data_IF_355754817265
#
_entry.id   IF_355754817265
#
_cell.length_a   1.000
_cell.length_b   1.000
_cell.length_c   1.000
_cell.angle_alpha   90.00
_cell.angle_beta   90.00
_cell.angle_gamma   90.00
#
_symmetry.space_group_name_H-M   'P 1'
#
loop_
_entity.id
_entity.type
_entity.pdbx_description
1 polymer ?
#
# COMPACT_ATOMS: atom_id res chain seq x y z
N UNK A 1 -22.65 -4.35 -61.87
CA UNK A 1 -22.86 -4.93 -60.77
C UNK A 1 -21.78 -4.85 -59.81
N UNK A 2 -21.75 -3.93 -58.99
CA UNK A 2 -20.64 -4.15 -57.67
C UNK A 2 -21.24 -4.35 -56.51
N UNK A 3 -20.47 -5.49 -56.20
CA UNK A 3 -21.23 -6.00 -55.00
C UNK A 3 -21.30 -4.87 -53.61
N UNK A 4 -21.63 -4.40 -52.45
CA UNK A 4 -21.13 -3.97 -51.59
C UNK A 4 -21.08 -4.56 -50.26
N UNK A 5 -20.18 -5.01 -50.23
CA UNK A 5 -19.83 -5.89 -48.65
C UNK A 5 -19.87 -4.94 -47.58
N UNK A 6 -21.26 -5.48 -47.24
CA UNK A 6 -21.42 -4.47 -45.59
C UNK A 6 -20.48 -4.87 -44.18
N UNK A 7 -19.53 -4.78 -44.03
CA UNK A 7 -18.91 -5.10 -42.80
C UNK A 7 -19.50 -4.83 -41.68
N UNK A 8 -20.59 -5.54 -41.20
CA UNK A 8 -20.69 -5.34 -39.38
C UNK A 8 -19.73 -5.24 -38.65
N UNK A 9 -19.48 -4.83 -38.22
CA UNK A 9 -18.78 -4.32 -37.03
C UNK A 9 -19.86 -5.27 -35.70
N UNK A 10 -19.20 -6.38 -35.35
CA UNK A 10 -19.53 -6.66 -34.33
C UNK A 10 -19.41 -5.51 -33.00
N UNK A 11 -19.57 -4.84 -32.71
CA UNK A 11 -19.60 -3.92 -31.24
C UNK A 11 -20.25 -5.01 -30.11
N UNK A 12 -18.85 -5.33 -30.20
CA UNK A 12 -19.30 -6.18 -28.42
C UNK A 12 -19.49 -5.22 -27.04
N UNK A 13 -20.53 -5.04 -27.03
CA UNK A 13 -21.02 -4.60 -25.64
C UNK A 13 -20.05 -4.96 -24.27
N UNK A 14 -19.58 -3.92 -24.09
CA UNK A 14 -18.43 -4.49 -22.83
C UNK A 14 -19.54 -3.90 -21.86
N UNK A 15 -19.63 -5.40 -21.40
CA UNK A 15 -20.79 -5.03 -19.99
C UNK A 15 -20.10 -4.53 -18.94
N UNK A 16 -19.79 -3.03 -18.52
CA UNK A 16 -18.86 -2.71 -17.41
C UNK A 16 -19.54 -3.26 -16.30
N UNK A 17 -18.78 -3.76 -15.32
CA UNK A 17 -19.57 -4.59 -14.34
C UNK A 17 -20.48 -3.17 -13.19
N UNK A 18 -21.04 -3.30 -12.87
CA UNK A 18 -21.53 -2.33 -11.51
C UNK A 18 -20.48 -2.24 -10.84
N UNK A 19 -20.37 -0.58 -10.49
CA UNK A 19 -19.39 0.22 -9.48
C UNK A 19 -19.96 -1.12 -7.70
N UNK A 20 -18.87 -0.86 -7.11
CA UNK A 20 -18.98 -1.35 -5.89
C UNK A 20 -19.82 -0.34 -5.13
N UNK A 21 -20.74 -1.23 -3.81
CA UNK A 21 -21.36 -0.16 -2.98
C UNK A 21 -20.47 -0.11 -1.56
N UNK A 22 -20.23 0.86 -1.27
CA UNK A 22 -19.98 1.15 -0.23
C UNK A 22 -21.02 0.94 1.63
N UNK A 23 -20.33 -0.11 2.61
CA UNK A 23 -21.06 -0.88 3.70
C UNK A 23 -21.20 -0.05 4.74
N UNK A 24 -20.38 0.72 4.90
CA UNK A 24 -19.45 1.20 5.95
C UNK A 24 -18.62 2.04 6.43
N UNK A 25 -18.24 3.25 6.71
CA UNK A 25 -17.54 4.26 7.10
C UNK A 25 -17.08 4.32 8.20
N UNK A 26 -16.18 3.67 9.11
CA UNK A 26 -15.21 4.01 10.19
C UNK A 26 -14.55 5.45 9.89
N UNK A 27 -14.27 6.51 10.95
CA UNK A 27 -13.68 7.37 11.14
C UNK A 27 -13.17 7.61 12.85
N UNK A 28 -11.66 7.72 12.85
CA UNK A 28 -11.21 8.22 13.91
C UNK A 28 -9.99 9.43 13.93
N UNK A 29 -9.27 9.84 15.41
CA UNK A 29 -8.71 10.25 15.08
C UNK A 29 -8.35 11.21 16.42
N UNK A 30 -7.75 12.25 16.65
CA UNK A 30 -7.09 13.53 17.35
C UNK A 30 -7.57 15.11 17.06
N UNK A 31 -7.19 15.73 17.62
CA UNK A 31 -6.95 17.05 17.11
C UNK A 31 -5.63 17.38 16.30
N UNK A 32 -4.55 16.87 15.93
CA UNK A 32 -3.89 16.59 14.61
C UNK A 32 -4.17 15.96 13.38
N UNK A 33 -2.96 15.51 12.60
CA UNK A 33 -3.18 15.10 11.63
C UNK A 33 -2.92 13.74 11.61
N UNK A 34 -4.39 13.04 11.25
CA UNK A 34 -4.14 11.43 11.48
C UNK A 34 -4.62 11.02 10.20
N UNK A 35 -3.84 9.76 10.02
CA UNK A 35 -3.72 9.06 8.50
C UNK A 35 -3.68 7.59 9.22
N UNK A 36 -4.59 6.97 8.27
CA UNK A 36 -4.47 5.65 7.96
C UNK A 36 -2.94 5.25 6.67
N UNK A 37 -1.80 3.67 7.34
CA UNK A 37 -0.90 3.96 5.89
C UNK A 37 -1.12 2.40 6.19
N UNK A 38 -1.72 1.67 7.02
CA UNK A 38 -2.03 0.22 6.20
C UNK A 38 -3.21 -0.45 7.01
N UNK A 39 -3.98 -1.46 6.11
CA UNK A 39 -4.72 -1.89 6.26
C UNK A 39 -5.31 -3.47 5.91
N UNK A 40 -5.36 -4.22 6.50
CA UNK A 40 -5.54 -5.69 6.30
C UNK A 40 -6.52 -5.96 7.36
N UNK A 41 -7.35 -7.51 6.87
CA UNK A 41 -8.20 -8.60 7.41
C UNK A 41 -7.85 -9.67 8.20
N UNK A 42 -8.42 -10.35 9.53
CA UNK A 42 -8.28 -11.33 9.49
C UNK A 42 -9.16 -12.17 9.12
N UNK A 43 -9.19 -13.52 9.15
CA UNK A 43 -9.90 -14.80 9.12
C UNK A 43 -11.31 -14.59 9.32
N UNK A 44 -12.05 -13.69 10.36
CA UNK A 44 -13.10 -13.57 10.78
C UNK A 44 -14.02 -12.59 9.89
N UNK A 45 -12.56 -11.73 9.27
CA UNK A 45 -13.32 -10.15 8.94
C UNK A 45 -13.63 -9.14 9.56
N UNK A 46 -12.59 -9.64 10.79
CA UNK A 46 -12.09 -8.10 11.16
C UNK A 46 -11.32 -7.23 10.84
N UNK A 47 -11.04 -6.11 10.64
CA UNK A 47 -10.05 -5.18 10.06
C UNK A 47 -9.50 -4.33 11.41
N UNK A 48 -7.86 -4.38 10.65
CA UNK A 48 -6.96 -3.76 11.36
C UNK A 48 -6.43 -2.45 10.61
N UNK A 49 -6.07 -1.69 10.83
CA UNK A 49 -5.30 -0.44 10.58
C UNK A 49 -4.55 0.21 11.62
N UNK A 50 -3.13 0.29 10.86
CA UNK A 50 -2.01 0.93 11.00
C UNK A 50 -1.97 2.15 10.96
N UNK A 51 -2.06 3.34 11.78
CA UNK A 51 -1.90 4.67 11.32
C UNK A 51 -1.02 5.44 12.04
N UNK A 52 -0.89 7.06 12.09
CA UNK A 52 -0.30 7.74 12.67
C UNK A 52 -1.47 8.32 13.64
N UNK A 53 -0.96 8.50 14.52
CA UNK A 53 -1.98 9.93 15.30
C UNK A 53 -1.31 10.96 16.20
N UNK A 54 -1.80 12.50 16.16
CA UNK A 54 -0.94 13.62 16.80
C UNK A 54 -1.91 13.75 17.96
N UNK A 55 -1.55 14.22 18.52
CA UNK A 55 -2.01 13.88 20.03
C UNK A 55 -3.48 13.03 20.50
N UNK A 56 -3.69 12.64 21.67
CA UNK A 56 -5.03 11.85 21.87
C UNK A 56 -6.08 12.02 20.68
N UNK A 57 -5.96 10.56 20.45
CA UNK A 57 -7.10 10.14 19.59
C UNK A 57 -7.82 9.29 19.87
N UNK A 58 -9.10 9.18 19.39
CA UNK A 58 -10.62 8.25 19.63
C UNK A 58 -11.09 7.37 18.46
N UNK A 59 -11.40 6.57 19.15
CA UNK A 59 -11.62 5.47 17.95
C UNK A 59 -12.66 4.55 18.29
N UNK A 60 -13.85 5.33 17.64
CA UNK A 60 -15.19 5.04 18.30
C UNK A 60 -15.11 5.30 19.61
N UNK A 61 -15.44 4.10 20.72
CA UNK A 61 -15.17 4.03 22.27
C UNK A 61 -13.97 3.74 23.03
N UNK A 62 -13.20 3.61 22.02
CA UNK A 62 -11.83 3.50 22.05
C UNK A 62 -11.31 4.43 22.32
N UNK A 63 -9.71 4.94 23.11
CA UNK A 63 -9.10 6.37 23.35
C UNK A 63 -7.68 5.97 23.48
N UNK A 64 -7.20 6.46 22.19
CA UNK A 64 -5.90 6.49 22.34
C UNK A 64 -5.05 8.12 23.34
N UNK A 65 -3.83 7.26 23.68
CA UNK A 65 -3.36 8.76 24.52
C UNK A 65 -1.89 8.69 23.69
N UNK A 66 -1.53 9.68 22.96
CA UNK A 66 0.20 9.43 22.59
C UNK A 66 0.74 9.87 23.85
N UNK A 67 1.84 9.05 23.51
CA UNK A 67 3.41 9.37 24.59
C UNK A 67 3.76 10.69 23.88
N UNK A 68 3.83 11.85 23.11
CA UNK A 68 4.66 12.38 23.06
C UNK A 68 3.96 13.18 21.54
N UNK A 69 4.95 13.27 20.14
CA UNK A 69 4.53 14.21 19.06
C UNK A 69 3.58 13.34 17.94
N UNK A 70 4.31 12.44 17.17
CA UNK A 70 2.89 11.53 16.51
C UNK A 70 3.31 9.88 17.12
N UNK A 71 2.36 9.28 17.21
CA UNK A 71 2.90 7.79 18.10
C UNK A 71 1.79 6.87 16.71
N UNK A 72 2.50 5.40 15.93
CA UNK A 72 2.01 4.59 16.12
C UNK A 72 0.88 4.19 16.76
N UNK A 73 -0.61 4.14 16.09
CA UNK A 73 -1.64 3.17 16.53
C UNK A 73 -2.20 2.19 15.48
N UNK A 74 -2.39 1.10 16.26
CA UNK A 74 -2.90 -0.36 15.77
C UNK A 74 -4.55 -0.68 16.36
N UNK A 75 -5.44 -0.55 15.43
CA UNK A 75 -7.11 -0.39 15.79
C UNK A 75 -8.12 -1.59 14.83
N UNK A 76 -8.07 -2.97 15.98
CA UNK A 76 -9.27 -3.38 15.26
C UNK A 76 -10.09 -3.48 15.34
N UNK A 77 -11.07 -3.25 13.97
CA UNK A 77 -12.33 -3.15 13.90
C UNK A 77 -13.20 -4.86 14.00
N UNK A 78 -14.17 -4.18 14.33
CA UNK A 78 -14.89 -6.15 13.72
C UNK A 78 -15.16 -5.73 12.28
N UNK A 79 -16.10 -7.15 11.79
CA UNK A 79 -16.18 -7.05 10.47
C UNK A 79 -17.58 -5.26 10.18
N UNK A 80 -18.39 -5.52 11.43
CA UNK A 80 -19.52 -4.10 11.06
C UNK A 80 -19.05 -2.74 10.95
N UNK A 81 -17.47 -2.49 11.36
CA UNK A 81 -16.59 -1.72 11.19
C UNK A 81 -16.70 -0.88 12.80
N UNK A 82 -17.18 -1.22 13.78
CA UNK A 82 -16.65 -1.23 15.02
C UNK A 82 -15.82 -1.86 15.79
N UNK A 83 -15.05 -0.40 16.57
CA UNK A 83 -13.71 -0.54 17.09
C UNK A 83 -14.09 -1.27 18.08
N UNK A 84 -13.03 -2.28 18.26
CA UNK A 84 -12.65 -3.61 19.24
C UNK A 84 -11.99 -3.22 20.52
N UNK A 85 -10.70 -2.38 19.75
CA UNK A 85 -9.54 -2.19 20.84
C UNK A 85 -8.45 -1.56 19.97
N UNK A 86 -7.77 -0.71 20.69
CA UNK A 86 -6.92 1.02 19.61
C UNK A 86 -5.50 0.29 20.98
N UNK A 87 -4.26 -0.04 20.11
CA UNK A 87 -3.10 -0.46 20.61
C UNK A 87 -2.06 0.36 20.12
N UNK A 88 -0.65 1.18 20.68
CA UNK A 88 0.32 1.78 20.36
C UNK A 88 1.76 1.32 20.84
N UNK A 89 2.60 1.91 19.86
CA UNK A 89 4.06 1.67 20.20
C UNK A 89 4.71 2.95 19.84
N UNK A 90 5.42 3.54 20.82
CA UNK A 90 5.91 4.98 20.65
C UNK A 90 6.59 5.41 21.76
N UNK A 91 7.07 6.52 21.57
CA UNK A 91 7.29 7.80 22.87
C UNK A 91 7.20 9.28 22.45
N UNK A 92 8.36 10.03 22.97
CA UNK A 92 8.12 11.27 22.74
C UNK A 92 8.05 11.98 21.46
N UNK A 93 8.42 11.50 20.43
CA UNK A 93 9.05 12.55 18.97
C UNK A 93 7.94 11.46 18.24
N UNK A 94 8.23 10.76 17.08
CA UNK A 94 7.75 10.85 15.83
C UNK A 94 7.81 9.37 15.45
N UNK A 95 6.35 8.46 15.89
CA UNK A 95 6.70 7.27 15.56
C UNK A 95 5.67 6.39 14.39
N UNK A 96 5.97 6.08 13.35
CA UNK A 96 4.44 5.78 12.62
C UNK A 96 4.76 4.37 11.83
N UNK A 97 3.66 3.83 11.93
CA UNK A 97 3.63 2.07 11.02
C UNK A 97 3.04 2.45 9.74
N UNK A 98 3.61 1.61 8.90
CA UNK A 98 3.39 1.50 7.32
C UNK A 98 2.86 0.27 6.84
N UNK A 99 3.09 -0.90 7.44
CA UNK A 99 2.81 -2.00 6.77
C UNK A 99 2.10 -2.78 8.16
N UNK A 100 0.51 -3.46 7.91
CA UNK A 100 0.16 -4.25 8.78
C UNK A 100 -0.37 -5.90 8.58
N UNK A 101 -0.36 -6.83 8.98
CA UNK A 101 -0.70 -8.31 8.35
C UNK A 101 -1.29 -8.87 9.66
N UNK A 102 -2.16 -10.12 9.61
CA UNK A 102 -2.39 -11.12 10.21
C UNK A 102 -2.19 -12.40 10.26
N UNK A 103 -1.73 -13.21 11.41
CA UNK A 103 -1.31 -14.71 11.12
C UNK A 103 -2.81 -15.30 11.50
N UNK A 104 -2.73 -16.82 10.97
CA UNK A 104 -4.11 -17.59 11.33
C UNK A 104 -4.73 -17.30 12.47
N UNK A 105 -3.73 -17.12 13.67
CA UNK A 105 -4.19 -16.80 15.43
C UNK A 105 -4.83 -15.50 15.19
N UNK A 106 -4.49 -14.74 14.76
CA UNK A 106 -5.55 -13.35 14.56
C UNK A 106 -4.15 -12.61 15.38
N UNK A 107 -3.43 -13.07 15.47
CA UNK A 107 -1.89 -11.60 15.95
C UNK A 107 -1.59 -11.07 15.06
N UNK A 108 -1.55 -9.48 15.25
CA UNK A 108 -1.20 -8.16 14.36
C UNK A 108 0.33 -8.15 14.02
N UNK A 109 0.71 -8.19 13.22
CA UNK A 109 2.40 -8.11 12.77
C UNK A 109 2.47 -6.28 11.98
N UNK A 110 2.94 -5.40 12.82
CA UNK A 110 3.25 -3.80 12.00
C UNK A 110 5.04 -3.63 11.87
N UNK A 111 4.91 -3.04 10.93
CA UNK A 111 5.96 -2.69 10.73
C UNK A 111 6.04 -0.99 10.33
N UNK A 112 7.02 -0.10 10.53
CA UNK A 112 7.10 1.45 10.13
C UNK A 112 8.90 1.68 10.94
N UNK A 113 9.17 2.91 11.44
CA UNK A 113 9.90 3.43 11.63
C UNK A 113 9.52 4.18 13.07
N UNK A 114 10.37 4.84 14.19
CA UNK A 114 10.52 5.02 15.58
C UNK A 114 11.61 6.17 15.49
N UNK A 115 11.53 6.99 15.75
CA UNK A 115 12.58 8.58 16.21
C UNK A 115 12.56 7.97 17.39
N UNK A 116 11.59 7.45 17.93
CA UNK A 116 12.21 8.34 19.93
C UNK A 116 12.89 7.23 20.62
N UNK A 117 13.43 7.84 21.37
CA UNK A 117 14.98 6.96 22.36
C UNK A 117 13.92 6.89 23.61
N UNK A 118 12.94 7.38 23.99
CA UNK A 118 12.41 6.72 25.00
C UNK A 118 10.91 5.79 25.18
N UNK A 119 11.10 5.21 23.57
CA UNK A 119 9.87 4.40 23.49
C UNK A 119 10.14 3.21 24.44
N UNK A 120 9.11 2.75 24.57
CA UNK A 120 8.72 1.54 25.90
C UNK A 120 7.74 -0.14 25.24
N UNK A 121 8.44 -0.94 25.19
CA UNK A 121 7.24 -2.06 24.89
C UNK A 121 7.44 -3.29 25.74
N UNK A 122 6.68 -3.62 26.85
CA UNK A 122 6.31 -4.22 27.63
C UNK A 122 7.07 -3.83 29.19
N UNK A 123 7.55 -2.47 29.07
CA UNK A 123 8.03 -1.99 30.52
C UNK A 123 9.69 -2.05 30.27
N UNK A 124 9.85 -2.27 28.99
CA UNK A 124 11.33 -2.40 28.75
C UNK A 124 11.60 -0.92 27.74
N UNK A 125 12.85 -0.49 27.39
CA UNK A 125 13.23 0.45 27.10
C UNK A 125 13.61 0.16 25.29
N UNK A 126 12.95 0.70 24.34
CA UNK A 126 13.40 -0.02 22.88
C UNK A 126 14.60 0.97 22.47
N UNK A 127 15.56 0.70 22.33
CA UNK A 127 16.87 1.68 21.58
C UNK A 127 16.69 1.78 20.15
N UNK A 128 17.08 2.91 20.07
CA UNK A 128 17.05 3.37 19.10
C UNK A 128 18.23 4.32 18.51
N UNK A 129 19.23 4.00 17.77
CA UNK A 129 20.71 4.44 17.07
C UNK A 129 20.62 5.60 16.56
N UNK A 130 20.04 5.96 15.27
CA UNK A 130 19.45 7.20 14.45
C UNK A 130 18.30 8.08 14.99
N UNK A 131 18.35 8.85 13.16
CA UNK A 131 17.39 9.60 13.87
C UNK A 131 15.99 8.56 13.58
N UNK A 132 15.66 8.08 12.73
CA UNK A 132 14.70 6.78 12.92
C UNK A 132 15.54 5.71 12.48
N UNK A 133 14.71 4.54 13.25
CA UNK A 133 14.94 3.37 12.85
C UNK A 133 13.68 2.46 12.45
N UNK A 134 13.92 1.49 11.68
CA UNK A 134 12.75 0.41 11.49
C UNK A 134 12.47 -0.34 12.47
N UNK A 135 11.49 -0.90 12.89
CA UNK A 135 10.52 -1.73 13.41
C UNK A 135 9.47 -2.73 13.16
N UNK A 136 9.40 -3.72 13.51
CA UNK A 136 8.64 -4.72 13.45
C UNK A 136 8.36 -5.07 15.11
N UNK A 137 6.70 -5.35 15.40
CA UNK A 137 6.05 -5.23 16.55
C UNK A 137 5.09 -6.40 15.84
N UNK A 138 4.89 -7.64 17.31
CA UNK A 138 3.63 -8.27 17.27
C UNK A 138 2.62 -7.67 18.38
N UNK A 139 1.36 -8.32 17.88
CA UNK A 139 0.35 -8.08 18.96
C UNK A 139 -0.73 -9.01 18.75
N UNK A 140 -1.08 -9.43 19.83
CA UNK A 140 -1.89 -10.50 20.77
C UNK A 140 -3.50 -10.11 20.39
N UNK A 141 -4.28 -10.94 19.47
CA UNK A 141 -5.86 -11.01 18.85
C UNK A 141 -6.67 -9.35 19.90
N UNK A 142 -6.03 -9.48 21.14
CA UNK A 142 -6.73 -8.56 22.31
C UNK A 142 -5.88 -7.16 22.34
N UNK A 143 -5.20 -7.35 21.61
CA UNK A 143 -4.56 -6.33 21.32
C UNK A 143 -2.85 -5.28 22.17
N UNK A 144 -2.22 -6.60 23.14
CA UNK A 144 -1.68 -6.73 24.16
C UNK A 144 0.02 -6.89 23.07
N UNK A 145 0.99 -5.72 22.87
CA UNK A 145 2.17 -6.06 22.48
C UNK A 145 2.64 -7.19 22.73
N UNK A 146 3.35 -8.09 22.53
CA UNK A 146 4.19 -9.42 22.97
C UNK A 146 5.53 -8.65 22.30
N UNK A 147 6.18 -8.34 21.48
CA UNK A 147 7.34 -7.98 21.12
C UNK A 147 7.77 -6.74 20.40
N UNK A 148 8.59 -6.36 20.10
CA UNK A 148 9.64 -5.53 19.20
C UNK A 148 10.55 -5.73 18.67
N UNK A 149 11.15 -5.63 17.50
CA UNK A 149 12.58 -5.83 16.54
C UNK A 149 12.71 -4.57 16.35
N UNK A 150 14.37 -4.37 16.06
CA UNK A 150 14.57 -3.10 15.61
C UNK A 150 15.23 -3.07 14.39
N UNK A 151 15.34 -2.57 13.52
CA UNK A 151 16.56 -2.28 12.13
C UNK A 151 16.93 -0.89 11.89
N UNK A 152 18.39 -1.21 12.14
CA UNK A 152 18.84 0.65 11.92
C UNK A 152 20.16 0.88 11.88
N UNK A 153 20.42 1.77 11.89
CA UNK A 153 21.80 2.58 12.51
C UNK A 153 22.25 4.35 12.90
N UNK A 154 23.17 4.77 12.47
CA UNK A 154 23.24 6.24 13.05
C UNK A 154 22.64 7.40 12.12
N UNK A 155 21.80 6.80 10.49
CA UNK A 155 21.05 7.40 9.99
C UNK A 155 19.09 7.46 10.14
N UNK A 156 18.51 7.16 9.02
CA UNK A 156 17.28 7.20 8.99
C UNK A 156 16.86 5.87 8.32
N UNK A 157 16.48 5.06 8.98
CA UNK A 157 15.73 3.97 8.45
C UNK A 157 14.43 3.75 8.65
N UNK A 158 13.63 2.85 7.68
CA UNK A 158 12.33 2.78 7.10
C UNK A 158 12.30 1.22 6.93
N UNK A 159 11.09 1.01 7.64
CA UNK A 159 9.87 0.00 7.69
C UNK A 159 9.41 -0.02 6.74
N UNK A 160 8.89 -0.65 5.52
CA UNK A 160 7.13 0.08 4.86
C UNK A 160 6.37 -1.21 4.66
N UNK A 161 6.43 -2.03 3.70
CA UNK A 161 6.16 -3.42 3.72
C UNK A 161 6.23 -4.78 4.34
N UNK A 162 5.25 -5.54 5.07
CA UNK A 162 5.08 -6.46 5.28
C UNK A 162 4.29 -7.83 4.79
N UNK A 163 4.47 -8.53 5.06
CA UNK A 163 3.84 -9.61 4.33
C UNK A 163 4.31 -11.03 5.06
N UNK A 164 3.27 -11.96 5.39
CA UNK A 164 3.33 -13.97 6.33
C UNK A 164 3.55 -14.89 4.92
N UNK A 165 4.36 -15.48 5.38
CA UNK A 165 4.37 -16.80 4.35
C UNK A 165 3.50 -17.82 5.15
N UNK A 166 3.43 -19.08 4.24
CA UNK A 166 2.32 -20.45 4.73
C UNK A 166 2.88 -21.02 5.89
N UNK A 167 4.16 -20.82 6.85
CA UNK A 167 4.56 -20.78 7.76
C UNK A 167 4.31 -20.65 8.50
N UNK A 168 3.85 -18.70 8.87
CA UNK A 168 3.55 -17.73 9.59
C UNK A 168 5.03 -17.17 9.75
N UNK A 169 5.84 -16.85 9.00
CA UNK A 169 6.97 -16.65 9.05
C UNK A 169 6.86 -15.02 8.18
N UNK A 170 7.59 -13.53 9.25
CA UNK A 170 6.66 -12.45 8.72
C UNK A 170 7.74 -11.72 7.84
N UNK A 171 8.02 -11.39 6.89
CA UNK A 171 8.50 -10.81 5.86
C UNK A 171 8.46 -9.48 5.50
N UNK A 172 9.81 -8.96 5.85
CA UNK A 172 9.38 -7.09 6.13
C UNK A 172 10.13 -6.40 4.69
N UNK A 173 10.29 -5.21 4.32
CA UNK A 173 10.97 -5.02 3.70
C UNK A 173 10.93 -2.98 3.89
N UNK A 174 11.82 -2.42 3.40
CA UNK A 174 11.87 -0.98 3.53
C UNK A 174 13.22 -0.31 3.54
N UNK A 175 13.84 0.58 3.93
CA UNK A 175 15.17 1.04 3.52
C UNK A 175 16.11 0.87 4.75
N UNK A 176 17.71 0.85 4.61
CA UNK A 176 18.45 0.96 5.64
C UNK A 176 19.84 1.34 4.68
N UNK A 177 20.31 2.46 5.71
CA UNK A 177 21.27 2.76 4.46
C UNK A 177 21.26 3.51 3.32
N UNK A 178 20.29 3.88 3.62
CA UNK A 178 19.50 4.43 1.94
C UNK A 178 19.46 3.29 0.63
N UNK A 179 19.89 2.09 0.96
CA UNK A 179 19.42 0.95 0.58
C UNK A 179 18.06 -0.06 0.96
N UNK A 180 17.70 -0.30 -0.29
CA UNK A 180 16.42 -1.34 0.20
C UNK A 180 16.93 -2.76 0.90
N UNK A 181 15.75 -3.16 1.90
CA UNK A 181 16.35 -4.39 2.51
C UNK A 181 15.24 -5.54 2.35
N UNK A 182 15.16 -6.98 2.70
CA UNK A 182 14.22 -7.68 3.22
C UNK A 182 14.71 -9.00 4.22
N UNK A 183 13.88 -8.74 5.15
CA UNK A 183 14.10 -9.33 6.64
C UNK A 183 13.05 -10.16 6.69
N UNK A 184 13.48 -11.88 6.71
CA UNK A 184 12.58 -12.66 7.39
C UNK A 184 12.88 -12.95 8.52
N UNK A 185 11.52 -13.34 9.59
CA UNK A 185 11.50 -13.28 11.11
C UNK A 185 10.63 -14.20 10.98
N UNK A 186 10.69 -16.05 12.34
CA UNK A 186 9.98 -16.61 12.68
C UNK A 186 8.71 -15.73 13.55
N UNK A 187 8.06 -16.50 14.11
CA UNK A 187 6.67 -16.17 15.05
C UNK A 187 7.42 -15.14 16.09
N UNK A 188 8.43 -15.67 16.73
CA UNK A 188 8.21 -14.94 18.08
C UNK A 188 9.93 -14.10 17.69
N UNK A 189 10.00 -13.63 16.72
CA UNK A 189 10.53 -12.91 16.21
C UNK A 189 11.73 -12.62 16.08
N UNK A 190 12.66 -14.02 16.56
CA UNK A 190 14.34 -14.70 15.65
C UNK A 190 14.09 -13.97 14.04
N UNK A 191 15.34 -13.40 13.66
CA UNK A 191 15.43 -13.41 12.74
C UNK A 191 16.49 -14.66 11.96
N UNK A 192 15.37 -14.91 10.78
CA UNK A 192 15.85 -15.86 9.81
C UNK A 192 17.41 -15.52 9.15
N UNK A 193 17.12 -14.75 7.95
CA UNK A 193 17.54 -14.29 7.14
C UNK A 193 17.37 -12.62 7.03
N UNK A 194 18.34 -12.04 6.34
CA UNK A 194 18.35 -10.44 6.04
C UNK A 194 19.32 -10.24 4.78
N UNK A 195 18.61 -9.65 3.95
CA UNK A 195 19.00 -9.68 2.84
C UNK A 195 19.13 -7.76 1.84
N UNK A 196 20.12 -7.64 1.25
CA UNK A 196 20.36 -6.05 0.89
C UNK A 196 21.30 -6.58 -0.54
N UNK A 197 21.32 -5.20 -0.97
CA UNK A 197 22.04 -5.60 -2.31
C UNK A 197 23.10 -5.09 -2.27
N UNK A 198 24.45 -5.29 -2.74
CA UNK A 198 25.71 -5.20 -2.31
C UNK A 198 25.94 -4.18 -3.71
N UNK A 199 27.35 -3.37 -3.80
CA UNK A 199 27.25 -2.68 -4.68
C UNK A 199 26.93 -1.20 -4.01
N UNK A 200 27.09 -0.05 -4.72
CA UNK A 200 26.42 1.27 -5.09
C UNK A 200 24.70 1.30 -5.46
N UNK A 201 24.11 0.71 -5.32
CA UNK A 201 22.72 0.15 -5.22
C UNK A 201 21.62 0.82 -4.14
N UNK A 202 21.09 2.44 -4.01
CA UNK A 202 20.22 3.45 -3.75
C UNK A 202 19.09 2.60 -3.95
N UNK A 203 17.63 2.95 -2.98
CA UNK A 203 16.75 2.73 -3.04
C UNK A 203 15.86 2.29 -1.93
N UNK A 204 14.57 1.97 -1.80
CA UNK A 204 13.49 1.56 -0.60
C UNK A 204 12.60 0.64 -1.58
N UNK A 205 12.62 -0.46 -0.57
CA UNK A 205 11.14 -1.38 -0.12
C UNK A 205 9.98 -0.73 -0.22
N UNK A 206 8.64 -0.71 -1.01
CA UNK A 206 7.47 -0.11 -0.24
C UNK A 206 6.33 -1.20 -0.03
N UNK A 207 6.15 -1.61 -0.94
CA UNK A 207 5.21 -2.73 -1.20
C UNK A 207 5.83 -4.22 -1.16
N UNK A 208 4.99 -5.54 -0.19
CA UNK A 208 5.34 -6.16 -0.66
C UNK A 208 4.39 -8.00 -0.51
N UNK A 209 4.68 -8.80 -1.22
CA UNK A 209 3.83 -9.61 -1.51
C UNK A 209 4.79 -11.66 -1.47
N UNK A 210 3.28 -12.16 -1.24
CA UNK A 210 4.29 -13.43 -0.90
C UNK A 210 3.08 -14.10 -1.85
N UNK A 211 3.37 -15.35 -2.61
CA UNK A 211 2.90 -15.98 -3.64
C UNK A 211 2.36 -17.32 -3.04
N UNK A 212 1.48 -18.04 -3.79
CA UNK A 212 1.16 -19.80 -3.32
C UNK A 212 2.11 -20.74 -3.11
N UNK A 213 3.49 -20.45 -3.28
CA UNK A 213 4.78 -21.15 -3.47
C UNK A 213 5.60 -20.25 -2.39
N UNK A 214 5.24 -19.27 -1.87
CA UNK A 214 5.87 -18.69 -0.71
C UNK A 214 7.28 -18.10 -1.28
N UNK A 215 7.42 -18.01 -2.74
CA UNK A 215 8.17 -16.64 -3.20
C UNK A 215 8.09 -15.27 -2.72
N UNK A 216 8.77 -14.53 -2.68
CA UNK A 216 8.72 -13.32 -2.33
C UNK A 216 8.99 -12.21 -3.33
N UNK A 217 7.85 -11.42 -3.15
CA UNK A 217 7.53 -10.03 -4.40
C UNK A 217 8.17 -8.93 -3.13
N UNK A 218 9.32 -8.00 -3.69
CA UNK A 218 9.13 -6.63 -3.22
C UNK A 218 9.24 -5.14 -4.25
N UNK A 219 8.14 -4.42 -3.70
CA UNK A 219 7.86 -3.21 -4.49
C UNK A 219 8.82 -2.05 -4.61
N UNK A 220 9.10 -1.28 -4.82
CA UNK A 220 9.48 0.00 -4.47
C UNK A 220 10.37 0.77 -5.45
N UNK A 221 11.82 0.94 -5.07
CA UNK A 221 12.91 1.59 -6.59
C UNK A 221 14.52 1.33 -6.65
N UNK A 222 14.88 1.32 -7.01
CA UNK A 222 16.15 1.17 -7.02
C UNK A 222 16.95 1.85 -8.08
N UNK A 223 17.61 2.51 -7.91
CA UNK A 223 19.13 3.45 -8.97
C UNK A 223 20.67 2.78 -8.54
N UNK A 224 21.46 3.35 -9.46
CA UNK A 224 22.68 2.49 -9.35
C UNK A 224 22.79 1.12 -9.64
N UNK A 225 24.32 0.58 -9.28
CA UNK A 225 24.71 -0.39 -9.54
C UNK A 225 24.98 -1.49 -8.54
N UNK A 226 24.45 -2.76 -8.74
CA UNK A 226 25.39 -3.71 -7.68
C UNK A 226 24.20 -4.92 -8.35
N UNK A 227 24.05 -6.06 -7.05
CA UNK A 227 23.72 -6.94 -7.46
C UNK A 227 22.56 -7.69 -5.69
N UNK A 228 22.16 -8.14 -5.92
CA UNK A 228 21.40 -9.28 -4.97
C UNK A 228 21.34 -10.72 -5.41
N UNK A 229 22.41 -11.51 -4.41
CA UNK A 229 23.00 -12.46 -5.03
C UNK A 229 23.45 -12.77 -6.48
N UNK A 230 22.64 -13.06 -7.36
CA UNK A 230 23.16 -13.41 -8.74
C UNK A 230 22.49 -12.57 -9.72
N UNK A 231 21.68 -11.62 -8.92
CA UNK A 231 20.47 -10.88 -9.97
C UNK A 231 21.41 -9.23 -9.96
N UNK A 232 21.61 -8.92 -11.21
CA UNK A 232 21.95 -7.52 -11.26
C UNK A 232 20.89 -6.78 -11.42
N UNK A 233 21.15 -5.99 -10.74
CA UNK A 233 20.49 -4.54 -10.45
C UNK A 233 21.35 -3.06 -10.72
N UNK A 234 20.45 -2.10 -12.16
CA UNK A 234 21.27 -1.46 -12.98
C UNK A 234 19.83 -0.42 -13.23
N UNK A 235 20.53 0.72 -12.89
CA UNK A 235 19.60 1.82 -13.39
C UNK A 235 20.13 3.30 -13.26
N UNK A 236 20.57 4.12 -14.10
CA UNK A 236 21.21 5.47 -13.95
C UNK A 236 20.23 6.64 -13.11
N UNK A 237 19.14 6.17 -13.49
CA UNK A 237 17.60 6.98 -12.82
C UNK A 237 16.83 6.30 -11.60
N UNK A 238 16.23 6.86 -10.67
CA UNK A 238 15.23 5.87 -10.08
C UNK A 238 14.45 5.07 -10.76
N UNK A 239 14.61 4.05 -10.61
CA UNK A 239 13.35 2.82 -11.43
C UNK A 239 12.14 2.40 -10.43
N UNK A 240 11.09 2.12 -10.40
CA UNK A 240 10.18 1.21 -9.92
C UNK A 240 10.42 -0.19 -10.57
N UNK A 241 11.01 -0.71 -9.40
CA UNK A 241 11.11 -2.07 -9.04
C UNK A 241 10.72 -3.35 -8.47
N UNK A 242 10.50 -4.46 -9.11
CA UNK A 242 9.48 -5.27 -8.93
C UNK A 242 11.17 -6.53 -8.63
N UNK A 243 11.47 -7.24 -7.51
CA UNK A 243 11.99 -8.02 -7.22
C UNK A 243 11.74 -9.40 -6.88
N UNK A 244 11.75 -10.43 -7.64
CA UNK A 244 11.74 -11.73 -6.98
C UNK A 244 12.59 -12.56 -6.29
N UNK A 245 12.26 -13.14 -5.30
CA UNK A 245 13.04 -13.32 -4.13
C UNK A 245 12.27 -15.52 -3.80
N UNK A 246 13.20 -16.29 -4.02
CA UNK A 246 12.97 -17.62 -2.87
C UNK A 246 12.48 -17.19 -1.67
N UNK A 247 11.84 -17.97 -1.11
CA UNK A 247 11.79 -18.82 0.25
C UNK A 247 12.65 -18.51 1.00
N UNK A 248 13.77 -19.24 0.77
CA UNK A 248 15.00 -18.55 1.36
C UNK A 248 15.83 -17.36 1.10
N UNK A 249 15.80 -16.37 0.33
CA UNK A 249 15.72 -14.85 0.27
C UNK A 249 16.95 -15.05 -0.87
N UNK A 250 16.98 -16.03 -1.39
CA UNK A 250 17.74 -15.88 -3.19
C UNK A 250 17.18 -15.43 -4.06
N UNK A 251 17.60 -14.29 -4.87
CA UNK A 251 17.00 -13.75 -6.14
C UNK A 251 16.73 -14.43 -7.21
N UNK A 252 15.81 -14.38 -8.03
CA UNK A 252 15.20 -15.19 -9.02
C UNK A 252 15.52 -14.16 -10.00
N UNK A 253 14.74 -13.04 -10.26
CA UNK A 253 14.12 -12.00 -11.35
C UNK A 253 14.51 -10.53 -10.43
N UNK A 254 14.88 -9.66 -11.08
CA UNK A 254 14.11 -8.43 -10.86
C UNK A 254 13.80 -7.60 -12.39
N UNK A 255 12.36 -6.66 -12.32
CA UNK A 255 11.72 -6.20 -13.86
C UNK A 255 12.04 -4.26 -12.74
N UNK A 256 13.03 -3.64 -13.09
CA UNK A 256 12.78 -2.29 -13.32
C UNK A 256 12.40 -1.50 -14.62
N UNK A 257 11.66 -0.31 -13.98
CA UNK A 257 11.23 0.19 -15.04
C UNK A 257 11.61 1.58 -14.91
N UNK A 258 13.05 2.18 -15.59
CA UNK A 258 13.45 3.64 -15.27
C UNK A 258 12.59 4.52 -15.49
N UNK A 259 12.25 5.85 -14.51
CA UNK A 259 11.92 6.75 -15.24
C UNK A 259 12.66 7.87 -15.59
N UNK A 260 12.82 8.70 -16.47
CA UNK A 260 13.25 10.27 -17.06
C UNK A 260 14.16 10.71 -15.58
N UNK A 261 13.24 10.62 -14.73
CA UNK A 261 13.43 11.47 -13.28
C UNK A 261 13.53 10.65 -12.06
N UNK A 262 12.01 10.04 -11.74
CA UNK A 262 11.74 8.95 -11.07
C UNK A 262 10.84 8.58 -11.39
N UNK A 263 10.60 7.01 -10.99
CA UNK A 263 9.75 5.89 -10.94
C UNK A 263 9.97 5.36 -9.69
N UNK A 264 8.69 4.88 -8.65
CA UNK A 264 8.94 4.03 -7.97
C UNK A 264 7.04 3.48 -7.81
N UNK A 265 6.93 2.25 -6.90
CA UNK A 265 6.15 1.71 -7.13
C UNK A 265 5.35 1.65 -5.45
N UNK A 266 4.70 2.10 -5.05
CA UNK A 266 4.31 2.10 -3.11
C UNK A 266 3.53 0.68 -3.03
N UNK A 267 3.23 0.16 -3.71
CA UNK A 267 2.40 -0.81 -3.44
C UNK A 267 2.11 -1.62 -4.50
N UNK A 268 2.69 -3.38 -4.24
CA UNK A 268 2.20 -4.52 -4.82
C UNK A 268 1.26 -5.78 -4.73
N UNK A 269 0.76 -6.20 -5.25
CA UNK A 269 0.22 -7.40 -4.96
C UNK A 269 0.87 -8.61 -5.71
N UNK A 270 0.71 -9.85 -5.61
CA UNK A 270 0.42 -10.86 -6.41
C UNK A 270 -0.32 -12.14 -6.28
N UNK A 271 -1.04 -12.77 -7.28
CA UNK A 271 -1.84 -14.00 -6.78
C UNK A 271 -1.14 -15.12 -6.54
N UNK A 272 -2.13 -16.19 -6.28
CA UNK A 272 -1.20 -17.62 -6.09
C UNK A 272 -0.28 -18.35 -7.05
N UNK A 273 -0.72 -17.73 -7.89
CA UNK A 273 0.34 -18.06 -9.34
C UNK A 273 1.60 -17.15 -9.70
N UNK A 274 1.59 -16.11 -8.60
CA UNK A 274 3.55 -15.38 -8.82
C UNK A 274 2.98 -14.80 -9.83
N UNK A 275 1.57 -14.03 -10.65
CA UNK A 275 1.30 -12.73 -11.21
C UNK A 275 1.63 -11.40 -10.34
N UNK A 276 2.15 -10.24 -10.73
CA UNK A 276 1.93 -9.38 -9.74
C UNK A 276 1.38 -8.05 -10.66
N UNK A 277 0.94 -7.58 -9.67
CA UNK A 277 0.52 -5.71 -10.13
C UNK A 277 0.98 -4.78 -9.00
N UNK A 278 1.82 -4.03 -9.70
CA UNK A 278 2.23 -2.52 -9.13
C UNK A 278 1.19 -1.39 -9.37
N UNK A 279 1.07 -0.76 -8.46
CA UNK A 279 0.67 0.63 -8.17
C UNK A 279 2.05 1.67 -7.81
N UNK A 280 1.92 2.82 -8.48
CA UNK A 280 2.94 3.93 -8.09
C UNK A 280 2.86 5.22 -8.74
N UNK A 281 4.03 5.53 -8.90
CA UNK A 281 4.45 7.01 -9.77
C UNK A 281 5.41 7.27 -10.39
N UNK A 282 4.88 8.62 -11.26
CA UNK A 282 6.28 8.91 -11.57
C UNK A 282 6.76 10.06 -12.10
N UNK A 283 8.08 10.95 -12.16
CA UNK A 283 8.24 11.86 -12.84
C UNK A 283 8.75 11.98 -14.10
N UNK A 284 8.86 13.06 -14.98
CA UNK A 284 9.22 12.90 -15.95
C UNK A 284 8.51 11.89 -16.90
N UNK A 285 9.07 10.77 -17.63
CA UNK A 285 8.38 10.23 -18.36
C UNK A 285 9.01 8.34 -18.38
N UNK A 286 8.18 7.98 -18.70
CA UNK A 286 8.56 6.33 -18.08
C UNK A 286 7.99 5.44 -19.85
N UNK A 287 9.26 4.36 -19.59
CA UNK A 287 8.72 3.38 -21.22
C UNK A 287 8.70 2.21 -20.52
N UNK A 288 7.00 1.72 -21.14
CA UNK A 288 7.08 0.54 -20.48
C UNK A 288 6.28 -0.44 -20.88
N UNK A 289 6.46 -1.68 -21.33
CA UNK A 289 5.41 -2.61 -22.77
C UNK A 289 5.51 -1.89 -24.12
N UNK A 290 6.30 -1.28 -24.49
CA UNK A 290 6.48 -0.58 -25.69
C UNK A 290 5.61 0.63 -25.49
N UNK A 291 5.10 1.45 -24.90
CA UNK A 291 4.74 2.69 -24.79
C UNK A 291 5.68 3.77 -24.08
N UNK A 292 5.18 4.88 -24.28
CA UNK A 292 5.72 5.84 -23.38
C UNK A 292 4.84 6.29 -23.00
N UNK A 293 4.67 7.02 -21.39
CA UNK A 293 3.82 8.13 -20.87
C UNK A 293 5.33 9.00 -20.48
N UNK A 294 4.29 10.36 -20.65
CA UNK A 294 4.97 11.37 -19.77
C UNK A 294 4.31 12.27 -19.04
N UNK A 295 4.64 12.72 -17.82
CA UNK A 295 4.05 13.38 -16.90
C UNK A 295 3.49 14.77 -17.01
N UNK A 296 1.96 15.32 -17.09
CA UNK A 296 1.28 15.84 -17.89
C UNK A 296 1.35 17.38 -16.65
N UNK A 297 1.61 17.03 -15.41
CA UNK A 297 1.94 18.15 -14.63
C UNK A 297 3.06 18.52 -14.24
N UNK A 298 3.40 19.11 -13.23
CA UNK A 298 5.06 19.61 -12.62
C UNK A 298 5.16 18.56 -11.94
N UNK A 299 4.63 17.99 -11.07
CA UNK A 299 4.63 16.91 -10.23
C UNK A 299 4.69 15.21 -10.50
N UNK A 300 3.68 14.45 -10.02
CA UNK A 300 4.14 13.00 -10.22
C UNK A 300 2.39 12.85 -11.22
N UNK A 301 2.81 11.61 -11.88
CA UNK A 301 1.46 10.86 -12.92
C UNK A 301 1.53 9.49 -11.98
N UNK A 302 -0.04 9.17 -11.97
CA UNK A 302 0.24 7.53 -11.56
C UNK A 302 0.38 6.64 -12.35
N UNK A 303 1.42 5.50 -12.49
CA UNK A 303 1.32 4.03 -12.97
C UNK A 303 0.92 2.88 -12.15
N UNK A 304 0.54 1.89 -12.77
CA UNK A 304 -0.07 0.74 -12.56
C UNK A 304 0.11 -0.06 -13.64
N UNK A 305 0.95 -1.16 -13.03
CA UNK A 305 1.65 -2.47 -14.46
C UNK A 305 0.99 -3.61 -13.73
N UNK A 306 0.76 -4.78 -14.34
CA UNK A 306 0.34 -6.04 -14.57
C UNK A 306 1.92 -6.78 -14.94
N UNK A 307 2.16 -7.80 -14.39
CA UNK A 307 3.52 -8.53 -14.55
C UNK A 307 3.15 -10.06 -14.96
N UNK A 308 3.35 -10.71 -15.45
CA UNK A 308 3.88 -12.55 -15.39
C UNK A 308 4.43 -12.92 -14.45
N UNK A 309 4.49 -14.20 -14.10
CA UNK A 309 5.31 -14.76 -12.68
C UNK A 309 6.93 -14.84 -13.13
N UNK A 310 6.73 -14.49 -14.72
CA UNK A 310 8.03 -14.71 -15.12
C UNK A 310 8.56 -12.65 -15.13
N UNK A 311 8.14 -11.93 -14.82
CA UNK A 311 8.59 -10.66 -14.44
C UNK A 311 8.42 -9.78 -15.78
N UNK A 312 7.27 -10.22 -16.53
CA UNK A 312 7.37 -9.39 -17.85
C UNK A 312 6.00 -8.77 -17.82
N UNK A 313 6.18 -7.36 -18.27
CA UNK A 313 5.12 -6.68 -18.19
C UNK A 313 4.26 -7.09 -19.70
N UNK A 314 2.74 -7.30 -18.70
CA UNK A 314 1.81 -7.46 -19.64
C UNK A 314 0.92 -6.48 -20.10
N UNK A 315 0.94 -5.28 -18.97
CA UNK A 315 0.12 -4.07 -19.60
C UNK A 315 0.57 -3.32 -18.63
N UNK A 316 0.68 -1.83 -19.19
CA UNK A 316 0.57 -0.82 -17.98
C UNK A 316 -0.28 0.35 -18.23
N UNK A 317 -1.40 1.09 -17.46
CA UNK A 317 -1.56 2.03 -17.56
C UNK A 317 -1.09 3.54 -16.71
N UNK A 318 -1.92 4.79 -16.96
CA UNK A 318 -1.09 5.81 -16.89
C UNK A 318 -3.02 6.43 -16.35
N UNK A 319 -2.74 7.04 -14.74
CA UNK A 319 -2.97 8.13 -14.76
C UNK A 319 -2.77 9.42 -14.45
N UNK A 320 -3.15 10.40 -15.51
CA UNK A 320 -2.98 11.97 -15.51
C UNK A 320 -3.63 13.04 -15.48
N UNK A 321 -2.97 13.87 -15.81
CA UNK A 321 -3.35 15.42 -15.37
C UNK A 321 -2.76 16.69 -15.36
N UNK A 322 -3.43 17.90 -14.59
CA UNK A 322 -2.41 18.88 -14.49
C UNK A 322 -2.08 18.89 -13.32
N UNK A 323 -2.67 18.35 -11.88
CA UNK A 323 -2.40 18.23 -11.17
C UNK A 323 -1.35 16.43 -10.48
N UNK A 324 -1.22 16.59 -9.32
CA UNK A 324 -0.38 15.91 -9.12
C UNK A 324 -1.38 14.13 -8.92
N UNK A 325 -1.05 13.12 -8.81
CA UNK A 325 -1.87 12.04 -9.53
C UNK A 325 -1.13 10.61 -8.84
N UNK A 326 -1.75 10.06 -7.74
CA UNK A 326 -1.02 8.81 -7.29
C UNK A 326 -2.13 7.61 -7.07
N UNK A 327 -1.20 6.57 -8.11
CA UNK A 327 -1.85 5.72 -7.84
C UNK A 327 -0.58 4.64 -6.30
N UNK A 328 -1.71 4.52 -5.37
CA UNK A 328 -0.85 4.66 -4.06
C UNK A 328 -1.33 2.70 -3.35
N UNK A 329 -2.18 2.34 -3.58
CA UNK A 329 -2.75 0.60 -3.11
C UNK A 329 -3.01 0.06 -3.99
N UNK A 330 -3.07 -1.38 -4.00
CA UNK A 330 -2.88 -2.37 -5.13
C UNK A 330 -3.47 -3.67 -4.47
N UNK A 331 -4.78 -3.88 -4.83
CA UNK A 331 -4.91 -5.82 -4.43
C UNK A 331 -5.60 -6.39 -5.70
N UNK A 332 -5.85 -7.22 -5.54
CA UNK A 332 -5.98 -8.52 -6.60
C UNK A 332 -7.26 -9.38 -6.06
N UNK A 333 -7.71 -10.36 -7.36
CA UNK A 333 -8.62 -11.29 -6.34
C UNK A 333 -8.17 -12.88 -7.08
N UNK A 334 -8.66 -14.10 -7.09
CA UNK A 334 -7.99 -15.10 -7.42
C UNK A 334 -8.09 -15.05 -9.00
N UNK A 335 -8.88 -14.08 -9.38
CA UNK A 335 -9.43 -14.03 -11.05
C UNK A 335 -8.55 -12.93 -12.22
N UNK A 336 -7.47 -12.30 -11.50
CA UNK A 336 -6.88 -11.63 -11.65
C UNK A 336 -7.36 -10.02 -11.93
N UNK A 337 -8.26 -9.68 -11.45
CA UNK A 337 -8.92 -8.36 -11.40
C UNK A 337 -8.29 -7.66 -10.33
N UNK A 338 -7.39 -6.49 -10.80
CA UNK A 338 -6.88 -5.90 -9.89
C UNK A 338 -7.59 -4.49 -9.30
N UNK A 339 -7.77 -3.91 -8.62
CA UNK A 339 -8.34 -3.22 -7.51
C UNK A 339 -7.35 -2.11 -7.20
N UNK A 340 -7.05 -0.75 -7.32
CA UNK A 340 -6.31 0.34 -7.53
C UNK A 340 -7.04 1.36 -6.35
N UNK A 341 -6.48 2.19 -5.19
CA UNK A 341 -7.04 3.02 -4.62
C UNK A 341 -5.65 4.34 -5.23
N UNK A 342 -5.89 5.37 -4.79
CA UNK A 342 -5.34 6.61 -4.69
C UNK A 342 -5.79 7.64 -4.40
N UNK A 343 -5.40 8.86 -4.81
CA UNK A 343 -5.86 10.15 -4.89
C UNK A 343 -5.23 10.88 -5.79
N UNK A 344 -5.87 12.21 -6.46
CA UNK A 344 -5.34 13.40 -7.40
C UNK A 344 -5.95 14.78 -6.92
N UNK A 345 -5.35 15.35 -7.60
CA UNK A 345 -5.40 16.86 -6.54
C UNK A 345 -6.01 17.92 -7.85
N UNK A 346 -6.36 17.14 -9.16
CA UNK A 346 -7.23 18.24 -10.20
C UNK A 346 -7.78 17.15 -11.19
N UNK A 347 -8.81 17.71 -12.00
CA UNK A 347 -9.33 16.90 -12.89
C UNK A 347 -8.25 15.97 -13.80
N UNK A 348 -8.74 14.83 -13.43
CA UNK A 348 -7.67 13.50 -14.10
C UNK A 348 -8.21 12.39 -15.22
N UNK A 349 -6.80 11.85 -16.17
CA UNK A 349 -8.17 10.75 -16.79
C UNK A 349 -7.07 9.26 -16.29
N UNK A 350 -7.82 8.25 -15.77
CA UNK A 350 -7.41 7.25 -15.63
C UNK A 350 -7.61 6.14 -16.35
N UNK A 351 -7.02 5.52 -17.37
CA UNK A 351 -6.82 4.62 -18.37
C UNK A 351 -7.90 5.35 -19.71
N UNK A 352 -8.17 6.46 -19.85
CA UNK A 352 -9.38 7.31 -20.73
C UNK A 352 -10.55 7.33 -20.36
N UNK A 353 -10.69 7.46 -19.20
CA UNK A 353 -12.01 7.59 -18.06
C UNK A 353 -11.23 8.93 -16.92
N UNK A 354 -12.07 9.98 -17.81
CA UNK A 354 -12.06 11.22 -16.78
C UNK A 354 -12.93 11.17 -15.77
N UNK A 355 -11.73 11.68 -14.54
CA UNK A 355 -12.22 12.00 -13.18
C UNK A 355 -11.97 13.40 -12.77
N UNK A 356 -13.30 14.55 -12.25
CA UNK A 356 -13.26 15.43 -11.69
C UNK A 356 -12.83 15.75 -10.34
N UNK A 357 -12.13 16.73 -9.86
CA UNK A 357 -11.84 17.25 -8.70
C UNK A 357 -13.64 17.57 -8.30
N UNK A 358 -13.81 17.46 -6.56
CA UNK A 358 -14.90 18.16 -6.00
C UNK A 358 -13.96 19.05 -4.91
N UNK A 359 -12.94 19.16 -4.70
CA UNK A 359 -12.03 19.90 -3.72
C UNK A 359 -10.74 19.94 -4.16
N UNK A 360 -9.65 20.13 -3.24
CA UNK A 360 -8.47 20.07 -3.27
C UNK A 360 -7.13 18.61 -3.50
N UNK A 361 -8.17 17.59 -3.55
CA UNK A 361 -7.94 16.43 -3.18
C UNK A 361 -8.70 15.32 -3.22
N UNK A 362 -9.22 14.44 -4.25
CA UNK A 362 -10.22 13.55 -4.44
C UNK A 362 -9.68 11.97 -3.99
N UNK A 363 -10.67 11.04 -3.51
CA UNK A 363 -10.05 9.59 -3.82
C UNK A 363 -10.61 8.74 -4.96
N UNK A 364 -9.74 8.10 -5.55
CA UNK A 364 -10.29 7.11 -6.37
C UNK A 364 -10.38 5.62 -5.82
N UNK A 365 -11.13 5.29 -6.41
CA UNK A 365 -11.13 3.14 -6.60
C UNK A 365 -11.53 2.40 -7.68
N UNK A 366 -11.06 2.13 -8.33
CA UNK A 366 -10.86 1.50 -9.78
C UNK A 366 -10.86 -0.07 -9.66
N UNK A 367 -11.43 -0.77 -10.31
CA UNK A 367 -10.85 -1.87 -10.98
C UNK A 367 -10.38 -2.16 -12.82
N UNK A 368 -9.64 -3.16 -12.71
CA UNK A 368 -8.75 -3.42 -13.92
C UNK A 368 -8.96 -5.08 -14.08
N UNK A 369 -9.66 -5.37 -15.05
CA UNK A 369 -9.65 -6.78 -15.44
C UNK A 369 -8.28 -7.91 -15.84
N UNK A 370 -8.10 -9.26 -16.34
CA UNK A 370 -7.04 -9.38 -16.04
C UNK A 370 -6.06 -8.92 -17.46
N UNK A 371 -6.99 -8.40 -18.15
CA UNK A 371 -6.28 -7.65 -19.75
C UNK A 371 -6.03 -6.39 -19.16
N UNK A 372 -6.34 -5.40 -18.10
CA UNK A 372 -6.05 -3.99 -17.72
C UNK A 372 -6.82 -3.07 -18.73
N UNK A 373 -8.45 -3.94 -19.21
CA UNK A 373 -9.26 -3.24 -19.11
C UNK A 373 -10.28 -2.14 -17.81
N UNK A 374 -10.40 -0.89 -17.68
CA UNK A 374 -11.10 -0.59 -16.61
C UNK A 374 -12.41 -0.79 -16.61
N UNK A 375 -12.55 -1.84 -15.99
CA UNK A 375 -14.11 -1.92 -15.59
C UNK A 375 -15.33 -1.52 -14.96
N UNK A 376 -14.94 -0.54 -13.49
CA UNK A 376 -15.40 0.57 -13.04
C UNK A 376 -14.71 1.24 -12.70
N UNK A 377 -14.87 2.80 -11.88
CA UNK A 377 -14.29 3.56 -11.19
C UNK A 377 -15.46 4.35 -9.94
N UNK A 378 -14.56 4.32 -8.72
CA UNK A 378 -15.76 5.28 -8.09
C UNK A 378 -15.00 6.12 -7.50
N UNK A 379 -15.12 7.38 -7.39
CA UNK A 379 -15.00 8.93 -6.12
C UNK A 379 -15.00 8.76 -5.05
N UNK A 380 -14.58 9.46 -3.75
CA UNK A 380 -14.68 9.32 -2.69
C UNK A 380 -14.05 10.67 -2.52
N UNK A 381 -14.59 11.25 -1.34
CA UNK A 381 -13.86 12.70 -0.51
C UNK A 381 -14.88 13.70 -0.64
N UNK A 382 -14.21 15.27 -0.27
CA UNK A 382 -15.36 16.09 -0.33
C UNK A 382 -14.17 17.78 -0.70
N UNK A 383 -14.77 18.43 -0.09
CA UNK A 383 -14.21 19.73 -0.23
C UNK A 383 -12.38 20.01 -0.23
N UNK A 384 -11.80 19.26 0.64
CA UNK A 384 -10.33 19.29 0.73
C UNK A 384 -9.73 18.62 0.34
N UNK A 385 -8.60 18.28 0.72
CA UNK A 385 -7.84 17.14 0.91
C UNK A 385 -7.80 15.75 1.28
N UNK A 386 -8.26 14.94 0.67
CA UNK A 386 -8.77 13.60 0.81
C UNK A 386 -7.70 12.33 0.24
N UNK A 387 -7.28 11.06 0.45
CA UNK A 387 -6.52 10.50 0.71
C UNK A 387 -6.77 9.31 0.62
N UNK A 388 -6.51 8.04 -0.13
CA UNK A 388 -6.25 6.42 0.18
C UNK A 388 -4.81 6.47 -0.29
N UNK A 389 -4.23 5.23 1.07
CA UNK A 389 -2.96 4.89 0.74
C UNK A 389 -3.25 3.36 1.16
N UNK A 390 -3.55 2.31 1.70
CA UNK A 390 -4.00 1.21 1.93
C UNK A 390 -5.24 0.48 0.93
N UNK A 391 -4.79 -0.84 0.21
CA UNK A 391 -6.48 -0.98 -0.10
C UNK A 391 -5.93 -2.62 0.07
N UNK A 392 -6.78 -3.41 1.17
CA UNK A 392 -6.88 -4.99 0.63
C UNK A 392 -8.49 -5.66 0.17
N UNK A 393 -8.01 -7.08 -0.27
CA UNK A 393 -9.39 -7.53 -0.61
C UNK A 393 -9.37 -8.66 0.30
N UNK A 394 -10.62 -8.99 0.35
CA UNK A 394 -11.62 -10.06 1.02
C UNK A 394 -12.52 -10.91 0.33
N UNK A 395 -12.08 -11.96 -0.09
CA UNK A 395 -12.92 -12.81 -0.60
C UNK A 395 -14.29 -12.99 -0.15
N UNK A 396 -15.56 -13.44 -0.58
CA UNK A 396 -15.45 -13.44 -2.27
C UNK A 396 -15.25 -11.96 -2.67
N UNK A 397 -15.56 -10.82 -2.02
CA UNK A 397 -16.16 -9.55 -2.74
C UNK A 397 -16.01 -8.35 -1.79
N UNK A 398 -15.62 -8.26 -0.69
CA UNK A 398 -15.39 -7.27 0.15
C UNK A 398 -13.96 -6.92 -0.38
N UNK A 399 -13.85 -5.42 -0.28
CA UNK A 399 -12.37 -4.22 -0.23
C UNK A 399 -13.04 -3.41 0.85
N UNK A 400 -11.76 -3.46 0.96
CA UNK A 400 -10.97 -2.40 2.51
C UNK A 400 -10.16 -1.58 1.91
N UNK A 401 -10.97 0.15 2.27
CA UNK A 401 -9.60 1.29 1.04
C UNK A 401 -9.87 1.66 3.04
N UNK A 402 -8.32 2.50 3.18
CA UNK A 402 -8.34 3.80 4.02
C UNK A 402 -7.46 4.67 3.80
N UNK A 403 -7.36 5.67 4.85
CA UNK A 403 -6.27 6.72 4.20
C UNK A 403 -6.81 8.19 5.46
N UNK A 404 -6.80 9.26 4.97
CA UNK A 404 -7.18 10.22 5.48
C UNK A 404 -8.39 11.64 4.70
N UNK A 405 -9.00 11.70 5.83
CA UNK A 405 -9.64 12.96 5.07
C UNK A 405 -9.92 14.51 5.87
N UNK A 406 -10.23 15.43 5.66
CA UNK A 406 -9.61 16.52 5.93
C UNK A 406 -11.08 17.55 6.16
N UNK A 407 -12.29 17.74 5.54
CA UNK A 407 -13.12 18.08 6.28
C UNK A 407 -14.58 17.01 6.08
N UNK A 408 -15.91 17.14 5.70
CA UNK A 408 -16.49 16.67 5.40
C UNK A 408 -16.37 15.26 4.35
N UNK A 409 -16.46 14.30 4.08
CA UNK A 409 -16.09 13.53 2.92
C UNK A 409 -17.08 11.90 2.85
N UNK A 410 -17.32 12.17 1.51
CA UNK A 410 -18.72 10.83 1.37
C UNK A 410 -17.90 9.78 0.73
N UNK A 411 -18.37 8.62 0.92
CA UNK A 411 -18.08 7.50 0.51
C UNK A 411 -19.27 6.77 0.05
N UNK A 412 -19.63 6.53 -1.04
CA UNK A 412 -20.90 6.11 -1.57
C UNK A 412 -21.67 7.09 -0.84
N UNK A 413 -22.95 6.26 -0.37
CA UNK A 413 -24.23 6.96 0.47
C UNK A 413 -23.51 7.32 1.96
N UNK A 414 -22.65 7.11 2.57
CA UNK A 414 -22.21 7.41 4.01
C UNK A 414 -21.28 8.85 3.67
N UNK A 415 -21.59 9.33 4.90
CA UNK A 415 -20.97 11.21 5.02
C UNK A 415 -20.03 10.63 6.16
N UNK A 416 -18.77 11.28 6.59
CA UNK A 416 -18.07 11.33 8.10
C UNK A 416 -17.13 12.54 7.94
N UNK A 417 -17.45 13.34 9.41
CA UNK A 417 -16.94 14.48 9.61
C UNK A 417 -15.82 14.27 10.74
N UNK A 418 -14.80 15.03 9.95
CA UNK A 418 -13.34 15.38 10.89
C UNK A 418 -13.88 16.42 11.98
N UNK A 419 -12.89 15.43 13.18
CA UNK A 419 -12.62 16.03 14.34
C UNK A 419 -11.71 17.28 14.83
N UNK A 420 -10.33 16.83 14.48
CA UNK A 420 -8.60 17.77 14.26
C UNK A 420 -8.60 18.93 13.17
N UNK A 421 -7.47 18.07 12.60
CA UNK A 421 -7.16 19.31 11.17
C UNK A 421 -7.33 18.22 10.16
N UNK A 422 -6.80 16.62 10.19
CA UNK A 422 -7.60 15.61 8.98
C UNK A 422 -7.62 14.44 10.44
N UNK A 423 -8.68 13.40 9.62
CA UNK A 423 -8.75 11.90 10.63
C UNK A 423 -8.64 11.20 9.62
N UNK A 424 -8.31 10.44 10.04
CA UNK A 424 -8.41 8.74 9.49
C UNK A 424 -9.36 7.94 8.87
N UNK A 425 -9.75 7.25 8.10
CA UNK A 425 -10.47 6.49 7.89
C UNK A 425 -10.41 5.01 7.62
N UNK A 426 -11.39 4.19 7.62
CA UNK A 426 -11.63 3.08 6.93
C UNK A 426 -12.92 2.72 5.89
N UNK A 427 -13.55 2.68 5.03
CA UNK A 427 -13.78 2.55 4.02
C UNK A 427 -14.45 0.86 4.03
N UNK A 428 -15.40 0.39 4.04
CA UNK A 428 -15.92 -1.12 3.40
C UNK A 428 -16.64 -1.07 1.92
N UNK A 429 -16.47 -1.46 0.78
CA UNK A 429 -16.79 -1.74 -0.35
C UNK A 429 -17.63 -3.47 -0.79
N UNK A 430 -18.27 -3.67 -1.06
CA UNK A 430 -18.90 -4.75 -1.31
C UNK A 430 -19.39 -4.72 -2.76
N UNK A 431 -18.14 -5.88 -3.34
CA UNK A 431 -17.99 -6.28 -4.68
C UNK A 431 -19.65 -6.26 -5.39
N UNK A 432 -20.29 -6.20 -6.31
CA UNK A 432 -21.82 -6.94 -7.13
C UNK A 432 -21.09 -8.02 -7.93
N UNK A 433 -21.92 -8.94 -7.84
CA UNK A 433 -21.57 -10.25 -8.69
C UNK A 433 -21.80 -9.68 -10.16
N UNK A 434 -20.79 -10.24 -10.58
CA UNK A 434 -20.86 -10.17 -12.56
C UNK A 434 -21.79 -10.69 -12.67
N UNK A 435 -22.69 -10.04 -14.11
CA UNK A 435 -23.68 -10.54 -14.30
C UNK A 435 -23.40 -11.65 -15.39
#
# INVERSE_FOLDING_TARGET
>A
MKSFLCLLALVASIHAAEPPTCEWVFSGGGSGHDKTRAVTTDRAGNVFIASECVGDAMFGDQQHKTAGGMDMCLTKLDAGGKALWVSGFGGSKTDRAYGVITDAAGNAYVTGHFESTDAMANGEKVPNAGNFDAFTAKFSPDGKLLWVRVKGGEGSDYGHGIAIDSKGHVVITGAIGGQFFCTKYDAEGREIWHRTPSGKVSGSGHGIAIDGKDHIYLGGSASGAGTLGKIAIESQTSAAMVLKLTPEGEGEWVNLIPGTTTAIYHEITCDSQGRVWGAGMFKGSVSVAGQTFECSGKDYDGLIVHLDAAGQVQWAKHMHGPGTDYCLGVTTDDHGTAFVCGDFTQDTVLAGHALATRGSGDIFLAAFDAKGILTWVQQAGGKLNDSAYPITFRAPDELIIAGAFAATATFGSHEVTKSGSSNLYAAKWKLKPAK
#
